data_IF_170607622402
#
_entry.id   IF_170607622402
#
_cell.length_a   1.000
_cell.length_b   1.000
_cell.length_c   1.000
_cell.angle_alpha   90.00
_cell.angle_beta   90.00
_cell.angle_gamma   90.00
#
_symmetry.space_group_name_H-M   'P 1'
#
loop_
_entity.id
_entity.type
_entity.pdbx_description
1 polymer ?
#
# COMPACT_ATOMS: atom_id res chain seq x y z
N UNK A 1 20.51 -50.17 16.09
CA UNK A 1 21.20 -50.29 14.71
C UNK A 1 21.03 -49.00 13.82
N UNK A 2 21.75 -48.20 14.26
CA UNK A 2 21.92 -46.85 12.56
C UNK A 2 21.95 -47.50 11.64
N UNK A 3 21.28 -46.79 10.71
CA UNK A 3 21.89 -46.30 9.68
C UNK A 3 20.84 -45.40 8.40
N UNK A 4 21.18 -43.51 8.80
CA UNK A 4 21.04 -42.88 8.31
C UNK A 4 21.32 -42.83 6.27
N UNK A 5 20.48 -42.31 5.38
CA UNK A 5 20.27 -41.81 4.01
C UNK A 5 19.99 -40.59 3.96
N UNK A 6 21.42 -39.80 4.18
CA UNK A 6 21.70 -38.29 3.52
C UNK A 6 21.20 -38.56 1.99
N UNK A 7 20.88 -37.72 1.51
CA UNK A 7 20.79 -37.18 -0.12
C UNK A 7 20.34 -35.81 0.00
N UNK A 8 21.58 -34.64 0.07
CA UNK A 8 22.11 -34.18 -0.29
C UNK A 8 21.30 -33.03 -1.20
N UNK A 9 21.21 -31.56 -0.61
CA UNK A 9 21.26 -30.02 -0.78
C UNK A 9 21.51 -30.36 -2.36
N UNK A 10 20.33 -29.84 -3.36
CA UNK A 10 20.48 -29.52 -4.27
C UNK A 10 20.51 -27.52 -4.23
N UNK A 11 22.20 -26.93 -4.39
CA UNK A 11 22.56 -25.70 -4.61
C UNK A 11 21.39 -25.03 -6.21
N UNK A 12 20.09 -24.87 -6.02
CA UNK A 12 19.82 -23.80 -7.49
C UNK A 12 19.17 -22.86 -7.00
N UNK A 13 19.67 -21.74 -8.00
CA UNK A 13 19.65 -20.45 -8.00
C UNK A 13 18.42 -20.12 -7.86
N UNK A 14 17.07 -19.76 -7.30
CA UNK A 14 16.23 -19.61 -7.21
C UNK A 14 15.47 -18.51 -6.19
N UNK A 15 16.69 -18.16 -5.06
CA UNK A 15 16.52 -17.85 -3.72
C UNK A 15 16.22 -16.24 -3.56
N UNK A 16 15.14 -15.72 -4.67
CA UNK A 16 14.73 -14.07 -4.30
C UNK A 16 13.07 -14.14 -4.06
N UNK A 17 12.43 -15.06 -4.61
CA UNK A 17 11.06 -14.63 -4.20
C UNK A 17 10.59 -15.15 -2.91
N UNK A 18 10.50 -16.44 -2.87
CA UNK A 18 10.59 -17.52 -1.20
C UNK A 18 11.62 -17.19 -0.53
N UNK A 19 12.49 -16.41 -0.25
CA UNK A 19 13.03 -15.74 0.69
C UNK A 19 12.33 -14.89 1.24
N UNK A 20 11.19 -13.68 0.31
CA UNK A 20 10.59 -12.58 1.12
C UNK A 20 9.30 -13.38 1.26
N UNK A 21 8.79 -14.10 0.34
CA UNK A 21 7.51 -14.97 1.58
C UNK A 21 7.81 -15.33 2.66
N UNK A 22 8.91 -15.71 2.87
CA UNK A 22 9.27 -16.63 4.21
C UNK A 22 9.32 -15.49 5.30
N UNK A 23 10.27 -14.62 4.97
CA UNK A 23 10.55 -13.58 5.78
C UNK A 23 8.88 -12.70 6.08
N UNK A 24 8.41 -12.48 5.00
CA UNK A 24 6.86 -11.71 5.02
C UNK A 24 5.85 -12.87 6.38
N UNK A 25 6.11 -14.28 5.99
CA UNK A 25 4.95 -14.83 6.94
C UNK A 25 5.61 -15.21 8.23
N UNK A 26 7.14 -14.89 8.35
CA UNK A 26 7.42 -14.39 9.99
C UNK A 26 7.05 -13.52 10.72
N UNK A 27 6.94 -12.15 9.39
CA UNK A 27 6.02 -11.14 10.11
C UNK A 27 4.73 -11.08 10.61
N UNK A 28 4.04 -12.26 10.22
CA UNK A 28 2.50 -12.18 10.19
C UNK A 28 1.94 -11.35 8.79
N UNK A 29 2.54 -11.14 7.76
CA UNK A 29 1.95 -10.18 6.69
C UNK A 29 2.12 -10.94 5.22
N UNK A 30 1.02 -10.29 4.29
CA UNK A 30 0.74 -11.30 3.26
C UNK A 30 1.90 -11.82 2.57
N UNK A 31 1.75 -12.89 1.74
CA UNK A 31 2.88 -13.31 1.22
C UNK A 31 2.23 -13.46 -0.06
N UNK A 32 1.08 -13.00 -1.08
CA UNK A 32 0.45 -13.06 -2.00
C UNK A 32 1.63 -11.86 -2.92
N UNK A 33 1.46 -11.77 -4.28
CA UNK A 33 2.08 -10.59 -5.09
C UNK A 33 3.58 -11.33 -5.95
N UNK A 34 3.59 -10.40 -6.81
CA UNK A 34 5.59 -10.44 -7.46
C UNK A 34 6.40 -10.02 -6.43
N UNK A 35 7.41 -10.33 -7.09
CA UNK A 35 8.78 -10.02 -6.35
C UNK A 35 8.87 -8.40 -6.04
N UNK A 36 8.33 -7.47 -6.85
CA UNK A 36 8.89 -6.17 -6.44
C UNK A 36 7.72 -5.60 -5.47
N UNK A 37 6.64 -6.00 -5.37
CA UNK A 37 5.21 -6.30 -3.94
C UNK A 37 5.74 -6.81 -3.11
N UNK A 38 6.25 -7.86 -2.86
CA UNK A 38 6.97 -8.63 -1.68
C UNK A 38 7.88 -7.86 -1.10
N UNK A 39 9.21 -6.89 -1.70
CA UNK A 39 10.15 -6.18 -1.60
C UNK A 39 9.61 -4.85 -0.76
N UNK A 40 8.77 -4.53 -1.45
CA UNK A 40 7.72 -3.28 -0.88
C UNK A 40 7.39 -3.52 0.14
N UNK A 41 6.55 -4.30 0.53
CA UNK A 41 5.79 -4.56 1.39
C UNK A 41 7.10 -5.14 2.80
N UNK A 42 7.96 -5.61 2.55
CA UNK A 42 8.72 -5.97 3.54
C UNK A 42 9.39 -4.86 3.85
N UNK A 43 10.13 -4.04 3.34
CA UNK A 43 10.79 -2.79 3.63
C UNK A 43 9.72 -1.65 4.13
N UNK A 44 8.33 -1.84 4.10
CA UNK A 44 7.36 -0.89 4.91
C UNK A 44 7.25 -1.57 6.52
N UNK A 45 7.45 -3.00 6.24
CA UNK A 45 7.48 -3.53 7.84
C UNK A 45 8.66 -3.07 8.68
N UNK A 46 9.47 -3.57 8.11
CA UNK A 46 10.78 -2.87 8.74
C UNK A 46 10.93 -1.33 9.11
N UNK A 47 10.51 -0.58 8.19
CA UNK A 47 11.01 0.78 8.89
C UNK A 47 9.83 1.23 9.83
N UNK A 48 8.47 0.38 9.82
CA UNK A 48 7.46 0.47 11.14
C UNK A 48 8.10 0.17 12.09
N UNK A 49 8.78 -1.31 12.07
CA UNK A 49 9.55 -1.77 13.21
C UNK A 49 10.55 -0.88 13.88
N UNK A 50 11.71 -0.45 13.27
CA UNK A 50 12.88 1.14 12.96
C UNK A 50 11.84 1.90 13.79
N UNK A 51 10.87 2.54 13.12
CA UNK A 51 10.10 3.67 13.98
C UNK A 51 9.54 3.67 15.33
N UNK A 52 8.61 2.38 15.82
CA UNK A 52 8.21 2.10 16.85
C UNK A 52 9.26 1.79 17.73
N UNK A 53 9.96 1.21 18.03
CA UNK A 53 11.79 1.15 18.48
C UNK A 53 12.09 2.79 18.73
N UNK A 54 11.52 4.05 17.74
CA UNK A 54 12.38 5.16 18.61
C UNK A 54 11.19 5.92 19.39
N UNK A 55 9.88 5.31 19.46
CA UNK A 55 9.34 6.29 20.27
C UNK A 55 9.01 5.42 21.81
N UNK A 56 9.47 4.44 21.56
CA UNK A 56 9.77 3.63 22.66
C UNK A 56 10.67 4.45 24.41
N UNK A 57 11.42 5.04 23.74
CA UNK A 57 12.36 6.05 24.64
C UNK A 57 12.44 7.36 25.34
N UNK A 58 10.82 7.88 25.07
CA UNK A 58 11.02 9.15 25.46
C UNK A 58 9.48 9.21 25.68
N UNK A 59 9.73 8.79 26.95
CA UNK A 59 9.36 9.38 28.75
C UNK A 59 7.97 9.65 28.94
N UNK A 60 7.34 8.89 29.88
CA UNK A 60 6.57 9.80 31.34
C UNK A 60 6.30 11.03 31.09
N UNK A 61 5.05 11.84 30.93
CA UNK A 61 4.45 13.06 31.51
C UNK A 61 3.37 13.60 30.72
N UNK A 62 2.05 14.00 31.20
CA UNK A 62 1.00 14.71 30.63
C UNK A 62 1.13 16.00 31.17
N UNK A 63 0.44 16.43 31.27
CA UNK A 63 -0.84 17.14 30.26
C UNK A 63 -0.53 18.44 29.26
N UNK A 64 -1.24 18.40 28.02
CA UNK A 64 -2.55 19.08 27.25
C UNK A 64 -2.37 20.57 27.42
N UNK A 65 -2.01 20.88 26.13
CA UNK A 65 -2.77 22.09 25.61
C UNK A 65 -2.81 22.46 23.92
N UNK A 66 -3.87 22.76 23.39
CA UNK A 66 -4.47 23.73 22.57
C UNK A 66 -3.76 23.87 21.50
N UNK A 67 -3.59 23.50 20.12
CA UNK A 67 -4.33 23.81 18.90
C UNK A 67 -3.99 25.52 18.50
N UNK A 68 -3.43 25.49 17.07
CA UNK A 68 -4.09 26.70 16.36
C UNK A 68 -2.84 27.84 16.07
N UNK A 69 -2.17 27.74 15.03
CA UNK A 69 -2.40 28.40 13.89
C UNK A 69 -1.96 29.81 14.22
N UNK A 70 -0.75 29.85 13.15
CA UNK A 70 -0.65 31.15 11.76
C UNK A 70 0.46 30.71 11.46
N UNK A 71 0.68 30.62 9.78
CA UNK A 71 1.06 31.74 8.24
C UNK A 71 2.27 32.32 8.40
N UNK A 72 2.92 32.02 7.59
CA UNK A 72 4.59 33.21 6.73
C UNK A 72 5.50 32.09 6.80
N UNK A 73 6.30 32.65 5.89
CA UNK A 73 6.46 33.28 4.70
C UNK A 73 7.57 32.88 3.57
N UNK A 74 7.62 33.18 2.21
CA UNK A 74 8.65 33.02 1.28
C UNK A 74 10.28 33.62 2.30
N UNK A 75 11.05 32.80 1.70
CA UNK A 75 12.50 32.93 1.71
C UNK A 75 12.97 32.41 0.50
N UNK A 76 13.77 32.60 -0.21
CA UNK A 76 14.74 32.30 -1.04
C UNK A 76 16.05 33.55 -1.15
N UNK A 77 17.19 33.44 -1.25
CA UNK A 77 18.19 31.83 -2.14
C UNK A 77 19.65 31.77 -1.02
N UNK A 78 20.63 30.60 -0.63
CA UNK A 78 21.57 30.58 -1.67
C UNK A 78 21.91 29.48 -1.48
N UNK A 79 23.55 29.19 -2.53
CA UNK A 79 23.46 27.64 -2.56
C UNK A 79 25.15 27.22 -1.94
N UNK A 80 24.75 26.17 -1.45
CA UNK A 80 26.22 25.31 -2.20
C UNK A 80 26.15 24.00 -1.76
N UNK A 81 26.32 23.16 -2.65
CA UNK A 81 26.84 22.11 -3.39
C UNK A 81 26.58 20.58 -2.78
N UNK A 82 26.51 19.16 -2.73
CA UNK A 82 26.74 18.40 -2.72
C UNK A 82 25.37 17.29 -2.33
N UNK A 83 25.18 16.10 -3.36
CA UNK A 83 24.94 14.84 -2.94
C UNK A 83 23.28 15.09 -3.29
N UNK A 84 23.16 14.63 -4.59
CA UNK A 84 21.77 13.57 -5.30
C UNK A 84 21.40 12.98 -4.49
N UNK A 85 21.36 12.68 -3.27
CA UNK A 85 19.91 11.26 -2.77
C UNK A 85 18.57 11.95 -2.91
N UNK A 86 17.91 12.59 -3.85
CA UNK A 86 16.68 12.92 -3.28
C UNK A 86 15.72 12.59 -2.66
N UNK A 87 15.86 12.49 -1.38
CA UNK A 87 14.44 12.49 -0.32
C UNK A 87 13.57 12.90 -1.00
N UNK A 88 13.05 12.30 -2.06
CA UNK A 88 11.74 12.24 -2.34
C UNK A 88 10.86 11.27 -1.49
N UNK A 89 10.72 12.28 -0.49
CA UNK A 89 10.01 12.10 0.76
C UNK A 89 8.72 12.47 -0.20
N UNK A 90 8.35 12.33 -1.36
CA UNK A 90 6.68 12.04 -2.09
C UNK A 90 5.81 12.26 -0.52
N UNK A 91 5.53 13.48 -0.53
CA UNK A 91 4.11 13.99 0.37
C UNK A 91 3.27 12.53 -0.14
N UNK A 92 2.73 11.86 0.63
CA UNK A 92 1.77 10.91 0.34
C UNK A 92 0.39 12.54 0.44
N UNK A 93 0.15 12.35 -0.81
CA UNK A 93 -1.39 13.51 -0.84
C UNK A 93 -1.85 12.11 -0.44
N UNK A 94 -2.90 12.70 1.04
CA UNK A 94 -3.62 11.90 1.91
C UNK A 94 -5.00 11.80 0.66
N UNK A 95 -5.59 10.67 0.62
CA UNK A 95 -6.78 10.63 -0.33
C UNK A 95 -7.60 12.05 0.11
N UNK A 96 -8.38 12.57 -0.45
CA UNK A 96 -9.30 14.22 -0.10
C UNK A 96 -10.83 13.68 0.09
N UNK A 97 -11.42 12.31 -0.09
CA UNK A 97 -12.49 11.90 -0.50
C UNK A 97 -13.43 11.68 0.43
N UNK A 98 -14.29 11.80 1.33
CA UNK A 98 -14.90 10.89 2.72
C UNK A 98 -15.63 9.99 1.90
N UNK A 99 -16.10 9.28 0.40
CA UNK A 99 -16.70 8.28 0.16
C UNK A 99 -16.17 8.06 -1.60
N UNK A 100 -16.34 6.63 -1.62
CA UNK A 100 -16.07 6.14 -3.49
C UNK A 100 -17.25 5.87 -3.92
N UNK A 101 -17.52 6.24 -5.23
CA UNK A 101 -18.74 5.23 -5.46
C UNK A 101 -18.41 4.69 -6.56
N UNK A 102 -18.56 3.27 -6.59
CA UNK A 102 -18.11 2.49 -7.66
C UNK A 102 -19.60 2.08 -7.87
N UNK A 103 -19.24 1.79 -9.72
CA UNK A 103 -20.34 1.34 -10.60
C UNK A 103 -19.88 0.46 -11.71
N UNK A 104 -20.56 -0.63 -11.76
CA UNK A 104 -20.49 -1.38 -12.97
C UNK A 104 -21.40 -1.92 -13.97
N UNK A 105 -21.35 -1.06 -14.67
CA UNK A 105 -22.69 -1.19 -15.73
C UNK A 105 -22.95 -1.96 -16.90
N UNK A 106 -23.45 -2.95 -16.73
CA UNK A 106 -23.94 -3.59 -17.76
C UNK A 106 -24.67 -3.28 -18.68
N UNK A 107 -24.52 -3.73 -20.01
CA UNK A 107 -25.92 -2.81 -21.10
C UNK A 107 -25.58 -4.41 -22.42
N UNK A 108 -26.66 -3.53 -23.12
CA UNK A 108 -27.21 -4.70 -23.95
C UNK A 108 -26.05 -4.55 -25.38
N UNK A 109 -25.49 -5.72 -26.04
CA UNK A 109 -24.34 -5.51 -27.13
C UNK A 109 -25.01 -6.87 -28.46
N UNK A 110 -24.14 -6.40 -29.44
CA UNK A 110 -24.65 -7.59 -30.46
C UNK A 110 -22.81 -7.27 -30.86
N UNK A 111 -23.15 -8.65 -31.09
CA UNK A 111 -22.04 -9.66 -32.67
C UNK A 111 -21.53 -8.52 -33.19
N UNK A 112 -20.16 -8.21 -33.38
CA UNK A 112 -19.99 -6.99 -34.37
C UNK A 112 -20.86 -5.47 -34.38
N UNK A 113 -21.40 -4.87 -33.37
CA UNK A 113 -22.70 -4.22 -33.40
C UNK A 113 -21.40 -3.03 -33.53
N UNK A 114 -20.00 -3.29 -32.85
CA UNK A 114 -19.29 -1.79 -33.14
C UNK A 114 -19.40 -0.86 -31.66
N UNK A 115 -19.59 0.50 -32.57
CA UNK A 115 -19.95 1.90 -32.04
C UNK A 115 -20.95 2.07 -32.21
N UNK A 116 -22.00 1.86 -33.41
CA UNK A 116 -22.80 2.48 -33.90
C UNK A 116 -24.10 1.23 -33.01
N UNK A 117 -24.21 1.02 -32.38
CA UNK A 117 -25.23 -0.25 -31.74
C UNK A 117 -25.46 0.45 -30.57
N UNK A 118 -26.94 0.66 -30.43
CA UNK A 118 -27.53 1.47 -29.17
C UNK A 118 -27.79 0.52 -27.89
N UNK A 119 -26.51 0.78 -27.47
CA UNK A 119 -26.29 -0.29 -26.10
C UNK A 119 -27.62 0.34 -24.94
N UNK A 120 -28.28 -0.22 -24.60
CA UNK A 120 -29.63 -0.13 -23.23
C UNK A 120 -28.64 -0.16 -22.25
N UNK A 121 -28.66 0.54 -21.11
CA UNK A 121 -28.22 -0.25 -19.57
C UNK A 121 -29.22 -1.02 -18.90
N UNK A 122 -28.55 -2.63 -18.99
CA UNK A 122 -29.40 -3.81 -18.34
C UNK A 122 -29.54 -3.62 -17.13
N UNK A 123 -28.14 -3.45 -15.97
CA UNK A 123 -27.60 -3.65 -15.01
C UNK A 123 -27.04 -2.44 -14.39
N UNK A 124 -27.40 -1.97 -12.95
CA UNK A 124 -26.47 -1.20 -12.45
C UNK A 124 -26.19 -1.16 -11.21
N UNK A 125 -25.22 -2.01 -10.65
CA UNK A 125 -24.56 -1.95 -9.18
C UNK A 125 -24.29 -1.45 -8.68
N UNK A 126 -24.07 -0.74 -7.81
CA UNK A 126 -23.50 0.38 -6.81
C UNK A 126 -22.59 -0.24 -5.51
N UNK A 127 -21.89 0.31 -5.10
CA UNK A 127 -20.62 -0.13 -3.81
C UNK A 127 -20.58 1.10 -3.46
N UNK A 128 -20.91 2.03 -2.34
CA UNK A 128 -20.36 2.88 -1.59
C UNK A 128 -19.45 2.25 -0.90
N UNK A 129 -18.13 3.06 -0.84
CA UNK A 129 -16.77 2.76 0.08
C UNK A 129 -16.99 4.05 1.20
N UNK A 130 -16.31 4.17 2.22
CA UNK A 130 -15.77 4.56 3.43
C UNK A 130 -14.36 4.97 2.86
N UNK A 131 -14.08 6.37 2.26
CA UNK A 131 -13.16 6.88 2.10
C UNK A 131 -11.58 6.69 3.27
N UNK A 132 -12.28 7.03 4.74
CA UNK A 132 -11.43 7.24 5.55
C UNK A 132 -11.19 5.73 5.96
N UNK A 133 -12.05 4.72 6.07
CA UNK A 133 -12.04 3.08 6.63
C UNK A 133 -11.35 2.06 4.95
N UNK A 134 -11.62 2.69 4.06
CA UNK A 134 -12.02 2.12 2.89
C UNK A 134 -12.64 0.49 3.23
N UNK A 135 -13.93 0.39 4.06
CA UNK A 135 -15.23 -0.50 4.27
C UNK A 135 -16.51 0.15 3.52
N UNK A 136 -16.86 -0.89 2.67
CA UNK A 136 -18.41 -0.80 2.17
C UNK A 136 -19.03 -0.18 3.18
N UNK A 137 -20.06 0.85 3.00
CA UNK A 137 -20.87 0.73 3.65
C UNK A 137 -22.49 0.67 2.88
N UNK A 138 -22.50 0.97 1.50
CA UNK A 138 -24.07 0.35 1.10
C UNK A 138 -23.50 -0.68 0.04
N UNK A 139 -24.43 -1.60 -0.64
CA UNK A 139 -24.65 -2.48 -1.85
C UNK A 139 -26.06 -2.40 -2.52
N UNK A 140 -26.49 -1.67 -3.62
CA UNK A 140 -27.60 -1.52 -4.25
C UNK A 140 -27.26 -2.40 -5.83
N UNK A 141 -27.86 -3.60 -5.69
CA UNK A 141 -27.97 -4.57 -6.38
C UNK A 141 -29.24 -4.59 -7.66
#
# INVERSE_FOLDING_TARGET
MESDSTTMTSSSTTTTVESLRKALEELGLDTRGHKPELKKRLRKAKKKLAKEQVDTKKNDTSPLSSRSTTIKSVIIPDQSDQDQNEQISSKIQKQPFDYYLFFDVEATCEEGGGFEYDNEIIEFPIVLVNGRTFEIVMYLI
#
